data_IF_917984734839
#
_entry.id   IF_917984734839
#
_cell.length_a   1.000
_cell.length_b   1.000
_cell.length_c   1.000
_cell.angle_alpha   90.00
_cell.angle_beta   90.00
_cell.angle_gamma   90.00
#
_symmetry.space_group_name_H-M   'P 1'
#
loop_
_entity.id
_entity.type
_entity.pdbx_description
1 polymer ?
#
# COMPACT_ATOMS: atom_id res chain seq x y z
N UNK A 1 65.91 -42.16 -9.65
CA UNK A 1 65.29 -41.08 -8.14
C UNK A 1 64.60 -40.10 -8.51
N UNK A 2 63.25 -40.07 -8.52
CA UNK A 2 62.11 -38.79 -8.72
C UNK A 2 62.53 -37.55 -8.41
N UNK A 3 62.92 -36.37 -9.11
CA UNK A 3 62.25 -35.11 -8.24
C UNK A 3 61.14 -34.47 -8.83
N UNK A 4 60.31 -34.39 -7.43
CA UNK A 4 58.66 -33.96 -7.21
C UNK A 4 58.47 -32.96 -7.95
N UNK A 5 57.91 -32.72 -8.92
CA UNK A 5 57.15 -31.54 -9.05
C UNK A 5 56.35 -31.03 -8.30
N UNK A 6 56.73 -30.10 -7.43
CA UNK A 6 54.85 -29.35 -6.89
C UNK A 6 54.88 -27.66 -7.49
N UNK A 7 54.14 -28.25 -8.48
CA UNK A 7 52.70 -27.21 -8.52
C UNK A 7 52.10 -26.67 -7.83
N UNK A 8 52.38 -25.30 -7.37
CA UNK A 8 51.07 -25.30 -6.52
C UNK A 8 50.42 -24.43 -7.27
N UNK A 9 48.73 -24.66 -7.43
CA UNK A 9 48.32 -23.61 -8.24
C UNK A 9 47.67 -23.16 -7.32
N UNK A 10 47.79 -22.01 -7.26
CA UNK A 10 47.14 -20.74 -6.42
C UNK A 10 45.65 -20.17 -7.14
N UNK A 11 44.86 -20.86 -6.59
CA UNK A 11 42.95 -20.28 -6.52
C UNK A 11 43.10 -19.16 -5.83
N UNK A 12 43.02 -18.23 -6.39
CA UNK A 12 42.21 -16.77 -5.69
C UNK A 12 41.47 -16.63 -5.77
N UNK A 13 40.40 -17.49 -5.08
CA UNK A 13 39.23 -17.20 -5.33
C UNK A 13 38.42 -15.57 -5.11
N UNK A 14 38.80 -14.80 -6.06
CA UNK A 14 37.94 -13.74 -5.62
C UNK A 14 36.08 -13.82 -6.00
N UNK A 15 35.64 -14.04 -4.36
CA UNK A 15 34.64 -13.65 -4.54
C UNK A 15 34.23 -12.53 -4.59
N UNK A 16 33.56 -12.26 -5.64
CA UNK A 16 33.05 -10.20 -6.30
C UNK A 16 32.02 -10.55 -5.45
N UNK A 17 31.94 -9.16 -5.02
CA UNK A 17 31.36 -8.76 -4.06
C UNK A 17 29.77 -8.89 -5.20
N UNK A 18 28.99 -9.88 -4.93
CA UNK A 18 27.67 -9.83 -5.29
C UNK A 18 27.24 -8.40 -4.58
N UNK A 19 27.06 -7.46 -5.00
CA UNK A 19 26.12 -5.88 -4.52
C UNK A 19 24.99 -6.45 -4.72
N UNK A 20 24.60 -7.03 -3.73
CA UNK A 20 23.17 -6.85 -3.15
C UNK A 20 22.64 -5.77 -3.10
N UNK A 21 21.78 -5.62 -4.47
CA UNK A 21 21.49 -4.03 -4.67
C UNK A 21 20.72 -3.68 -3.82
N UNK A 22 21.01 -2.89 -2.83
CA UNK A 22 20.19 -2.46 -1.51
C UNK A 22 18.80 -1.45 -2.00
N UNK A 23 17.81 -2.59 -2.32
CA UNK A 23 16.55 -2.39 -2.80
C UNK A 23 15.67 -1.11 -1.61
N UNK A 24 16.72 -1.27 -0.19
CA UNK A 24 15.84 -0.22 0.19
C UNK A 24 15.32 1.15 -0.45
N UNK A 25 14.36 1.26 -0.44
CA UNK A 25 14.05 2.86 -0.99
C UNK A 25 12.52 2.99 0.16
N UNK A 26 13.03 3.56 1.62
CA UNK A 26 12.40 4.05 2.82
C UNK A 26 10.83 5.21 2.33
N UNK A 27 11.13 5.82 1.11
CA UNK A 27 10.08 6.52 0.75
C UNK A 27 9.09 5.96 -0.07
N UNK A 28 9.52 5.46 -0.83
CA UNK A 28 8.69 4.67 -1.70
C UNK A 28 7.89 3.58 -0.94
N UNK A 29 8.77 2.94 0.37
CA UNK A 29 7.83 2.06 1.28
C UNK A 29 6.51 3.52 1.75
N UNK A 30 6.74 4.18 2.14
CA UNK A 30 5.67 4.96 3.07
C UNK A 30 4.92 5.49 1.72
N UNK A 31 4.99 5.57 1.12
CA UNK A 31 3.94 5.79 -0.44
C UNK A 31 3.16 5.03 -0.85
N UNK A 32 3.93 3.55 -0.65
CA UNK A 32 2.81 2.38 -0.80
C UNK A 32 2.28 1.75 0.29
N UNK A 33 2.16 2.37 1.72
CA UNK A 33 1.29 2.16 2.47
C UNK A 33 0.30 3.39 2.84
N UNK A 34 0.40 4.29 1.84
CA UNK A 34 -0.44 5.20 1.98
C UNK A 34 -1.94 4.23 0.91
N UNK A 35 -1.61 2.94 0.48
CA UNK A 35 -2.53 2.56 0.20
C UNK A 35 -3.71 1.63 1.37
N UNK A 36 -2.74 1.22 2.38
CA UNK A 36 -3.49 0.63 3.68
C UNK A 36 -4.40 1.69 3.89
N UNK A 37 -3.55 3.29 4.37
CA UNK A 37 -4.58 4.47 4.47
C UNK A 37 -5.36 4.64 3.23
N UNK A 38 -5.73 4.57 1.97
CA UNK A 38 -6.92 4.58 1.52
C UNK A 38 -8.34 3.65 1.75
N UNK A 39 -7.52 2.10 2.23
CA UNK A 39 -8.78 1.43 2.60
C UNK A 39 -9.01 1.69 4.19
N UNK A 40 -8.02 2.01 4.92
CA UNK A 40 -8.51 2.83 6.22
C UNK A 40 -9.71 4.10 6.32
N UNK A 41 -9.36 5.05 5.37
CA UNK A 41 -10.30 5.91 4.93
C UNK A 41 -11.84 5.52 4.64
N UNK A 42 -11.78 4.38 3.98
CA UNK A 42 -13.32 3.97 3.31
C UNK A 42 -13.78 3.01 4.23
N UNK A 43 -13.44 2.17 5.22
CA UNK A 43 -13.30 1.39 6.47
C UNK A 43 -14.08 1.99 7.38
N UNK A 44 -13.70 3.43 7.74
CA UNK A 44 -13.87 4.34 8.89
C UNK A 44 -15.41 5.09 8.40
N UNK A 45 -15.13 5.59 7.24
CA UNK A 45 -16.49 6.33 6.29
C UNK A 45 -17.66 5.45 6.27
N UNK A 46 -17.34 3.94 6.01
CA UNK A 46 -18.44 3.10 6.41
C UNK A 46 -18.92 3.13 7.39
N UNK A 47 -18.51 2.85 8.42
CA UNK A 47 -18.95 3.30 9.37
C UNK A 47 -19.70 4.24 9.86
N UNK A 48 -18.72 5.05 9.94
CA UNK A 48 -19.93 6.83 10.13
C UNK A 48 -20.72 6.81 9.40
N UNK A 49 -21.04 7.10 8.14
CA UNK A 49 -22.32 7.16 7.47
C UNK A 49 -22.97 6.12 7.32
N UNK A 50 -22.70 4.83 7.47
CA UNK A 50 -23.74 4.20 8.07
C UNK A 50 -24.51 4.16 9.00
N UNK A 51 -24.05 4.80 10.30
CA UNK A 51 -24.71 5.13 11.39
C UNK A 51 -25.46 6.53 10.82
N UNK A 52 -24.66 7.41 10.15
CA UNK A 52 -25.01 8.68 10.31
C UNK A 52 -26.40 9.20 9.31
N UNK A 53 -26.57 7.76 8.52
CA UNK A 53 -27.85 8.10 7.02
C UNK A 53 -28.94 6.94 7.71
N UNK A 54 -28.74 6.53 9.07
CA UNK A 54 -30.12 5.49 9.44
C UNK A 54 -29.43 3.89 9.12
N UNK A 55 -28.56 3.72 9.31
CA UNK A 55 -28.00 2.41 9.04
C UNK A 55 -28.12 1.63 7.66
N UNK A 56 -27.86 3.05 6.70
CA UNK A 56 -28.32 2.16 5.28
C UNK A 56 -26.68 1.27 4.75
N UNK A 57 -27.49 0.31 4.42
CA UNK A 57 -26.62 -0.78 3.92
C UNK A 57 -25.80 -0.26 2.22
N UNK A 58 -26.20 0.47 2.09
CA UNK A 58 -25.26 0.69 0.81
C UNK A 58 -24.14 1.08 1.04
N UNK A 59 -23.73 1.98 2.05
CA UNK A 59 -22.13 2.15 3.03
C UNK A 59 -21.50 0.94 2.75
N UNK A 60 -21.89 -0.19 3.17
CA UNK A 60 -21.42 -1.53 3.21
C UNK A 60 -21.13 -2.39 1.69
N UNK A 61 -22.47 -2.22 1.04
CA UNK A 61 -21.92 -2.85 -0.16
C UNK A 61 -20.91 -2.35 -1.07
N UNK A 62 -20.70 -0.71 -1.04
CA UNK A 62 -19.52 0.45 -1.37
C UNK A 62 -18.66 -0.08 -1.15
N UNK A 63 -18.31 -0.32 0.37
CA UNK A 63 -17.38 -0.72 0.89
C UNK A 63 -16.89 -2.37 0.10
N UNK A 64 -17.33 -3.50 0.39
CA UNK A 64 -17.37 -4.44 0.01
C UNK A 64 -16.97 -4.48 -1.52
N UNK A 65 -17.24 -3.50 -2.51
CA UNK A 65 -17.08 -3.55 -4.14
C UNK A 65 -15.66 -2.68 -4.19
N UNK A 66 -15.64 -2.11 -3.34
CA UNK A 66 -14.37 -1.00 -3.29
C UNK A 66 -13.16 -1.83 -3.16
N UNK A 67 -12.92 -2.85 -2.09
CA UNK A 67 -12.25 -3.59 -1.70
C UNK A 67 -12.01 -5.20 -2.90
N UNK A 68 -13.39 -5.61 -3.35
CA UNK A 68 -12.96 -6.08 -4.76
C UNK A 68 -12.46 -5.92 -5.55
N UNK A 69 -12.42 -4.42 -6.26
CA UNK A 69 -11.94 -3.55 -7.28
C UNK A 69 -10.58 -3.46 -6.38
N UNK A 70 -10.25 -3.24 -5.63
CA UNK A 70 -8.61 -2.82 -5.15
C UNK A 70 -8.04 -3.71 -4.11
N UNK A 71 -8.17 -5.19 -3.96
CA UNK A 71 -7.52 -5.74 -3.44
C UNK A 71 -6.40 -6.38 -3.77
N UNK A 72 -6.31 -6.26 -5.16
CA UNK A 72 -5.11 -6.66 -6.20
C UNK A 72 -4.45 -6.08 -5.91
N UNK A 73 -4.02 -4.31 -5.97
CA UNK A 73 -3.31 -3.38 -5.75
C UNK A 73 -2.58 -2.93 -4.14
N UNK A 74 -3.47 -3.28 -3.40
CA UNK A 74 -3.27 -3.88 -1.90
C UNK A 74 -1.80 -4.87 -1.68
N UNK A 75 -2.52 -5.97 -2.19
CA UNK A 75 -1.59 -7.03 -2.30
C UNK A 75 -0.52 -6.69 -2.96
N UNK A 76 0.21 -6.62 -4.21
CA UNK A 76 0.57 -5.67 -5.03
C UNK A 76 1.78 -5.08 -4.08
N UNK A 77 1.12 -4.05 -3.23
CA UNK A 77 1.82 -2.68 -2.62
C UNK A 77 2.39 -3.96 -1.45
N UNK A 78 2.13 -4.46 -0.62
CA UNK A 78 2.17 -5.61 0.19
C UNK A 78 3.89 -6.03 0.02
N UNK A 79 3.66 -6.64 -1.71
CA UNK A 79 4.70 -7.64 -2.00
C UNK A 79 5.53 -6.62 -2.46
N UNK A 80 5.63 -5.40 -2.75
CA UNK A 80 6.70 -4.52 -3.12
C UNK A 80 7.20 -3.79 -2.04
N UNK A 81 6.86 -3.36 -0.80
CA UNK A 81 6.95 -3.21 0.19
C UNK A 81 7.77 -3.78 0.67
N UNK A 82 7.62 -5.38 1.13
CA UNK A 82 8.56 -6.43 1.73
C UNK A 82 9.89 -6.83 0.83
N UNK A 83 9.91 -6.51 -0.53
CA UNK A 83 11.01 -6.91 -1.47
C UNK A 83 11.93 -5.34 -1.31
N UNK A 84 11.45 -4.00 -1.00
CA UNK A 84 12.27 -3.34 -0.79
C UNK A 84 12.57 -2.68 1.07
N UNK A 85 12.58 -3.93 1.75
CA UNK A 85 12.92 -4.04 2.91
C UNK A 85 11.58 -3.67 4.42
N UNK A 86 10.57 -3.35 3.66
CA UNK A 86 9.61 -2.66 4.45
C UNK A 86 8.63 -3.36 5.13
N UNK A 87 7.41 -2.80 5.51
CA UNK A 87 6.61 -3.90 5.76
C UNK A 87 6.39 -4.18 7.52
N UNK A 88 6.69 -3.18 8.43
CA UNK A 88 6.40 -3.43 10.00
C UNK A 88 5.07 -3.13 10.15
N UNK A 89 4.53 -3.82 10.76
CA UNK A 89 2.92 -3.70 11.78
C UNK A 89 2.93 -1.99 11.99
N UNK A 90 4.05 -1.40 12.21
CA UNK A 90 3.81 -0.35 12.77
C UNK A 90 3.86 0.96 11.62
N UNK A 91 4.71 0.21 10.47
CA UNK A 91 4.16 1.16 9.47
C UNK A 91 3.00 1.34 9.32
N UNK A 92 2.49 0.05 8.51
CA UNK A 92 1.07 -0.13 8.46
C UNK A 92 -0.10 0.72 9.33
N UNK A 93 0.49 0.36 10.70
CA UNK A 93 -0.39 0.77 11.32
C UNK A 93 -0.75 2.44 11.52
N UNK A 94 0.25 2.58 11.10
CA UNK A 94 0.87 4.40 10.92
C UNK A 94 0.13 5.00 10.03
N UNK A 95 0.29 4.35 9.09
CA UNK A 95 -0.33 5.04 7.64
C UNK A 95 -2.26 4.90 7.82
N UNK A 96 -2.64 3.51 8.27
CA UNK A 96 -4.12 3.40 8.76
C UNK A 96 -4.43 4.60 9.60
N UNK A 97 -4.05 4.98 10.36
CA UNK A 97 -4.11 5.81 11.24
C UNK A 97 -4.15 7.26 10.94
N UNK A 98 -3.09 7.56 10.05
CA UNK A 98 -2.84 8.81 9.04
C UNK A 98 -4.32 9.25 8.13
N UNK A 99 -4.27 8.33 7.62
CA UNK A 99 -5.98 8.07 6.26
C UNK A 99 -7.10 8.16 7.23
N UNK A 100 -7.33 7.46 8.29
CA UNK A 100 -8.25 7.76 9.54
C UNK A 100 -8.61 8.92 9.87
N UNK A 101 -7.63 9.30 10.51
CA UNK A 101 -7.76 10.67 11.39
C UNK A 101 -7.89 12.35 9.99
N UNK A 102 -7.34 11.81 9.03
CA UNK A 102 -7.47 12.62 7.53
C UNK A 102 -8.85 12.89 7.52
N UNK A 103 -9.51 11.68 6.93
CA UNK A 103 -10.92 11.67 6.82
C UNK A 103 -11.98 11.90 7.96
N UNK A 104 -11.43 11.47 9.01
CA UNK A 104 -12.38 12.27 10.46
C UNK A 104 -12.48 13.69 10.47
N UNK A 105 -11.14 14.30 10.29
CA UNK A 105 -11.51 15.48 10.44
C UNK A 105 -12.52 16.11 9.31
N UNK A 106 -11.70 16.04 7.74
CA UNK A 106 -12.76 16.55 7.05
C UNK A 106 -14.39 15.88 7.14
N UNK A 107 -14.81 15.12 7.45
CA UNK A 107 -15.96 14.39 8.07
C UNK A 107 -16.49 15.44 9.40
N UNK A 108 -15.83 15.75 10.26
CA UNK A 108 -15.86 16.37 11.49
C UNK A 108 -16.02 18.11 10.92
N UNK A 109 -15.30 18.48 9.86
CA UNK A 109 -15.36 19.63 9.37
C UNK A 109 -17.05 20.20 8.40
N UNK A 110 -17.19 19.40 8.40
CA UNK A 110 -18.47 19.24 6.89
C UNK A 110 -19.77 19.60 7.91
N UNK A 111 -20.28 20.85 7.43
CA UNK A 111 -21.67 21.69 7.74
C UNK A 111 -22.84 20.55 7.53
N UNK A 112 -22.57 19.63 6.53
CA UNK A 112 -24.08 19.03 6.83
C UNK A 112 -23.12 17.28 6.22
N UNK A 113 -23.52 16.67 7.75
CA UNK A 113 -22.86 14.91 7.57
C UNK A 113 -23.46 13.83 6.36
N UNK A 114 -24.91 14.46 6.24
CA UNK A 114 -25.85 13.48 5.44
C UNK A 114 -25.28 14.26 3.42
N UNK A 115 -25.24 14.98 3.57
CA UNK A 115 -24.57 15.47 2.48
C UNK A 115 -22.94 14.92 1.99
N UNK A 116 -21.83 15.31 3.38
CA UNK A 116 -20.96 14.42 2.93
C UNK A 116 -20.72 12.86 2.93
N UNK A 117 -21.61 12.13 3.59
CA UNK A 117 -21.75 10.54 3.25
C UNK A 117 -22.37 10.11 2.17
N UNK A 118 -23.06 10.90 1.37
CA UNK A 118 -23.90 10.88 0.43
C UNK A 118 -22.68 10.68 -0.90
N UNK A 119 -22.04 12.59 -0.35
CA UNK A 119 -20.47 11.90 -1.41
C UNK A 119 -19.92 11.59 -1.88
N UNK A 120 -19.20 11.35 -0.03
CA UNK A 120 -18.94 9.93 -0.40
C UNK A 120 -18.75 8.82 -1.02
N UNK A 121 -20.04 8.15 -0.59
CA UNK A 121 -20.79 6.92 -1.56
C UNK A 121 -20.66 7.09 -2.72
N UNK A 122 -21.14 8.33 -3.42
CA UNK A 122 -20.94 8.34 -4.63
C UNK A 122 -19.18 7.91 -4.96
N UNK A 123 -18.57 8.93 -4.69
CA UNK A 123 -17.23 8.71 -4.61
C UNK A 123 -16.87 7.26 -5.06
N UNK A 124 -17.34 6.64 -3.82
CA UNK A 124 -16.50 4.72 -3.44
C UNK A 124 -17.34 4.49 -4.69
N UNK A 125 -18.35 4.40 -4.82
CA UNK A 125 -19.32 3.70 -5.88
C UNK A 125 -18.96 3.99 -7.11
N UNK A 126 -18.44 5.05 -7.71
CA UNK A 126 -18.03 5.82 -9.16
C UNK A 126 -16.53 5.40 -9.10
N UNK A 127 -15.84 4.24 -8.07
CA UNK A 127 -14.64 4.12 -8.08
C UNK A 127 -13.13 5.66 -8.42
N UNK A 128 -14.26 6.72 -8.11
CA UNK A 128 -13.07 7.80 -7.51
C UNK A 128 -12.41 7.62 -6.25
N UNK A 129 -12.42 6.53 -5.53
CA UNK A 129 -11.81 6.30 -4.61
C UNK A 129 -10.77 5.34 -4.49
N UNK A 130 -10.95 4.71 -5.98
CA UNK A 130 -10.15 3.36 -6.14
C UNK A 130 -8.46 4.08 -6.28
N UNK A 131 -7.71 3.00 -5.73
CA UNK A 131 -6.12 3.45 -5.64
C UNK A 131 -5.69 3.51 -6.87
N UNK A 132 -5.96 3.41 -8.12
CA UNK A 132 -5.64 3.59 -9.39
C UNK A 132 -6.19 5.07 -9.79
N UNK A 133 -6.54 5.54 -9.34
CA UNK A 133 -7.46 6.89 -9.17
C UNK A 133 -6.64 7.99 -8.10
N UNK A 134 -6.33 7.47 -7.17
CA UNK A 134 -5.81 8.08 -6.06
C UNK A 134 -4.63 8.44 -6.45
N UNK A 135 -3.81 6.69 -7.33
CA UNK A 135 -2.24 7.20 -6.55
C UNK A 135 -1.44 6.40 -7.59
N UNK A 136 -2.31 6.82 -9.13
CA UNK A 136 -1.50 6.02 -10.07
C UNK A 136 -0.26 6.40 -10.46
N UNK A 137 0.50 7.18 -10.33
CA UNK A 137 2.12 7.37 -10.41
C UNK A 137 2.50 6.32 -9.00
N UNK A 138 2.04 5.99 -7.89
CA UNK A 138 2.89 5.30 -7.35
C UNK A 138 2.32 3.71 -7.59
N UNK A 139 1.36 3.70 -8.03
CA UNK A 139 1.07 2.04 -8.19
C UNK A 139 2.21 1.73 -9.77
N UNK A 140 1.42 2.55 -10.60
CA UNK A 140 2.84 2.19 -11.60
C UNK A 140 4.14 1.86 -11.44
N UNK A 141 4.73 2.30 -10.36
CA UNK A 141 6.36 1.92 -9.95
C UNK A 141 6.32 1.16 -9.09
N UNK A 142 5.21 0.83 -8.17
CA UNK A 142 4.80 -0.58 -7.68
C UNK A 142 4.91 -1.93 -9.14
N UNK A 143 4.07 -1.44 -9.91
CA UNK A 143 4.01 -2.80 -10.80
C UNK A 143 4.96 -2.85 -11.59
N UNK A 144 6.12 -1.56 -12.30
CA UNK A 144 7.70 -1.61 -12.47
C UNK A 144 8.42 -2.56 -11.85
N UNK A 145 8.54 -2.20 -10.47
CA UNK A 145 9.58 -2.69 -9.56
C UNK A 145 9.15 -4.33 -8.90
N UNK A 146 7.63 -4.62 -9.29
CA UNK A 146 7.10 -6.09 -9.43
C UNK A 146 7.40 -7.05 -10.74
N UNK A 147 7.53 -6.49 -11.66
CA UNK A 147 7.92 -6.78 -12.84
C UNK A 147 9.28 -7.36 -13.42
N UNK A 148 10.18 -6.92 -12.15
CA UNK A 148 11.54 -6.90 -12.48
C UNK A 148 12.23 -7.91 -11.08
#
# INVERSE_FOLDING_TARGET
>A
MQRKFTIGALFIALTLPVSAQDYSDPALVGELMAFHGSQAIVDVMTTHCYETTGLDSAYKDAAANWYLRNIGYLDLADRVIVKLGGGSEAERKAAETYGGTQIMTAYNQAGDKNTFCRTFLEQVDSGGMDIDQQLPDILKRAQEISAS
#
